data_IF_149387146641
#
_entry.id   IF_149387146641
#
_cell.length_a   1.000
_cell.length_b   1.000
_cell.length_c   1.000
_cell.angle_alpha   90.00
_cell.angle_beta   90.00
_cell.angle_gamma   90.00
#
_symmetry.space_group_name_H-M   'P 1'
#
loop_
_entity.id
_entity.type
_entity.pdbx_description
1 polymer ?
#
# COMPACT_ATOMS: atom_id res chain seq x y z
N UNK A 1 -24.92 20.92 17.00
CA UNK A 1 -25.24 22.19 15.96
C UNK A 1 -24.04 22.91 16.15
N UNK A 2 -24.47 24.00 16.97
CA UNK A 2 -23.70 25.37 16.57
C UNK A 2 -22.24 25.44 17.03
N UNK A 3 -22.08 24.37 17.33
CA UNK A 3 -20.07 24.22 17.80
C UNK A 3 -19.71 22.99 16.87
N UNK A 4 -20.19 22.09 16.15
CA UNK A 4 -19.76 21.19 15.12
C UNK A 4 -18.94 22.56 14.07
N UNK A 5 -20.52 23.17 13.39
CA UNK A 5 -20.79 23.90 12.52
C UNK A 5 -19.58 25.23 12.89
N UNK A 6 -19.26 25.92 14.04
CA UNK A 6 -18.18 26.84 14.51
C UNK A 6 -16.84 25.98 14.02
N UNK A 7 -16.48 24.77 14.43
CA UNK A 7 -15.37 24.05 14.26
C UNK A 7 -14.96 24.02 12.80
N UNK A 8 -15.73 23.35 12.05
CA UNK A 8 -15.73 23.90 10.34
C UNK A 8 -15.33 24.71 10.24
N UNK A 9 -15.71 26.18 10.68
CA UNK A 9 -15.79 27.44 9.74
C UNK A 9 -14.11 27.45 10.58
N UNK A 10 -13.44 27.02 11.73
CA UNK A 10 -12.16 26.59 12.39
C UNK A 10 -10.98 26.52 11.86
N UNK A 11 -11.64 25.71 10.45
CA UNK A 11 -10.48 24.49 10.01
C UNK A 11 -10.15 23.07 10.72
N UNK A 12 -11.14 23.00 11.73
CA UNK A 12 -10.76 21.78 12.85
C UNK A 12 -11.78 20.61 12.02
N UNK A 13 -11.90 20.01 11.05
CA UNK A 13 -12.53 18.89 11.28
C UNK A 13 -12.87 17.45 11.86
N UNK A 14 -11.65 17.27 12.27
CA UNK A 14 -12.00 16.14 14.07
C UNK A 14 -12.95 16.94 14.96
N UNK A 15 -12.65 18.44 15.45
CA UNK A 15 -13.47 18.35 16.54
C UNK A 15 -14.78 18.31 16.04
N UNK A 16 -15.13 18.81 15.02
CA UNK A 16 -16.27 19.37 14.45
C UNK A 16 -17.10 17.72 14.40
N UNK A 17 -16.44 16.51 14.05
CA UNK A 17 -16.48 15.24 13.60
C UNK A 17 -17.34 14.42 15.18
N UNK A 18 -16.53 15.21 16.47
CA UNK A 18 -16.55 14.12 17.69
C UNK A 18 -17.57 15.01 18.31
N UNK A 19 -18.16 16.55 18.05
CA UNK A 19 -18.98 17.24 18.21
C UNK A 19 -20.66 17.16 17.38
N UNK A 20 -20.23 16.35 16.24
CA UNK A 20 -21.44 15.58 15.35
C UNK A 20 -21.62 14.28 15.91
N UNK A 21 -20.92 13.33 16.35
CA UNK A 21 -21.13 12.64 16.95
C UNK A 21 -21.80 12.09 18.01
N UNK A 22 -21.03 13.15 19.17
CA UNK A 22 -21.77 13.65 20.76
C UNK A 22 -23.59 13.91 20.43
N UNK A 23 -23.57 14.61 19.81
CA UNK A 23 -24.92 15.52 19.16
C UNK A 23 -25.36 14.14 18.21
N UNK A 24 -25.33 13.26 18.12
CA UNK A 24 -25.75 11.96 17.32
C UNK A 24 -26.14 12.72 15.73
N UNK A 25 -25.80 13.81 15.42
CA UNK A 25 -26.35 14.79 13.89
C UNK A 25 -25.37 13.98 13.17
N UNK A 26 -26.22 12.08 12.73
CA UNK A 26 -24.88 11.75 11.86
C UNK A 26 -25.06 12.02 10.13
N UNK A 27 -25.94 13.03 9.68
CA UNK A 27 -26.08 13.33 8.47
C UNK A 27 -24.83 14.54 8.68
N UNK A 28 -24.27 15.42 9.55
CA UNK A 28 -23.55 15.64 9.83
C UNK A 28 -22.00 15.76 9.91
N UNK A 29 -21.67 14.55 10.71
CA UNK A 29 -20.85 13.23 10.88
C UNK A 29 -20.45 12.83 9.75
N UNK A 30 -21.71 11.92 8.97
CA UNK A 30 -21.29 11.80 7.39
C UNK A 30 -20.51 12.67 6.65
N UNK A 31 -21.19 14.01 6.48
CA UNK A 31 -20.87 15.09 5.47
C UNK A 31 -19.62 15.46 5.87
N UNK A 32 -19.24 15.54 7.11
CA UNK A 32 -17.70 15.55 7.57
C UNK A 32 -16.55 14.94 7.12
N UNK A 33 -16.93 13.53 7.33
CA UNK A 33 -16.44 12.35 6.60
C UNK A 33 -15.98 12.34 5.44
N UNK A 34 -17.00 12.61 4.92
CA UNK A 34 -17.35 12.58 2.99
C UNK A 34 -16.04 13.98 2.12
N UNK A 35 -16.14 14.65 3.09
CA UNK A 35 -15.31 16.15 2.44
C UNK A 35 -14.25 16.13 3.02
N UNK A 36 -13.65 15.55 4.22
CA UNK A 36 -12.39 15.49 4.86
C UNK A 36 -11.74 14.27 5.16
N UNK A 37 -12.33 13.27 4.39
CA UNK A 37 -11.50 11.90 4.82
C UNK A 37 -9.82 11.57 4.53
N UNK A 38 -9.77 12.46 3.86
CA UNK A 38 -7.93 12.36 3.36
C UNK A 38 -7.16 13.05 4.36
N UNK A 39 -7.38 14.47 5.14
CA UNK A 39 -7.29 14.87 6.17
C UNK A 39 -7.15 13.95 7.16
N UNK A 40 -8.60 13.60 7.42
CA UNK A 40 -8.59 12.76 8.84
C UNK A 40 -8.19 11.57 8.94
N UNK A 41 -7.55 10.98 7.29
CA UNK A 41 -6.28 9.59 7.51
C UNK A 41 -5.71 10.38 7.90
N UNK A 42 -5.04 11.49 7.36
CA UNK A 42 -3.86 11.64 7.71
C UNK A 42 -3.07 12.75 9.26
N UNK A 43 -4.35 12.85 9.56
CA UNK A 43 -4.36 13.38 11.29
C UNK A 43 -4.32 13.02 11.99
N UNK A 44 -6.03 12.56 11.91
CA UNK A 44 -6.97 12.45 12.83
C UNK A 44 -7.51 10.95 13.18
N UNK A 45 -6.80 9.58 12.35
CA UNK A 45 -7.50 8.28 12.35
C UNK A 45 -8.16 8.18 13.58
N UNK A 46 -7.52 8.16 15.01
CA UNK A 46 -8.34 7.73 16.22
C UNK A 46 -9.39 7.99 16.03
N UNK A 47 -10.10 9.56 15.57
CA UNK A 47 -10.91 10.12 15.61
C UNK A 47 -11.93 9.73 14.50
N UNK A 48 -11.32 9.53 13.42
CA UNK A 48 -12.27 8.93 12.40
C UNK A 48 -12.35 6.97 12.68
N UNK A 49 -11.62 6.58 13.23
CA UNK A 49 -11.92 5.22 13.50
C UNK A 49 -13.42 5.40 14.34
N UNK A 50 -13.33 5.88 15.63
CA UNK A 50 -14.06 5.60 16.70
C UNK A 50 -14.94 6.45 16.10
N UNK A 51 -15.48 7.40 15.22
CA UNK A 51 -16.81 7.93 14.58
C UNK A 51 -17.47 7.20 13.90
N UNK A 52 -16.85 6.09 12.84
CA UNK A 52 -17.10 5.20 12.15
C UNK A 52 -17.65 4.06 13.05
N UNK A 53 -17.10 4.22 14.00
CA UNK A 53 -17.98 2.85 14.88
C UNK A 53 -19.01 3.31 15.37
N UNK A 54 -19.42 4.55 15.68
CA UNK A 54 -20.68 5.12 15.96
C UNK A 54 -21.55 5.19 15.39
N UNK A 55 -21.36 5.81 14.26
CA UNK A 55 -22.64 6.20 13.23
C UNK A 55 -23.52 4.85 12.94
N UNK A 56 -24.80 5.09 12.84
CA UNK A 56 -25.67 3.96 12.84
C UNK A 56 -25.52 3.62 11.44
N UNK A 57 -25.60 2.26 11.30
CA UNK A 57 -26.00 1.59 10.01
C UNK A 57 -27.17 2.23 8.96
N UNK A 58 -28.39 2.14 9.20
CA UNK A 58 -29.27 3.49 8.92
C UNK A 58 -28.81 4.90 7.84
N UNK A 59 -27.68 5.24 8.49
CA UNK A 59 -27.17 6.22 8.39
C UNK A 59 -25.92 5.87 7.96
N UNK A 60 -25.06 5.10 7.51
CA UNK A 60 -23.86 4.79 6.99
C UNK A 60 -24.25 4.36 5.72
N UNK A 61 -25.13 3.33 5.43
CA UNK A 61 -26.10 2.97 3.99
C UNK A 61 -26.30 3.42 3.27
N UNK A 62 -26.20 5.13 3.31
CA UNK A 62 -26.72 6.04 1.75
C UNK A 62 -25.44 6.62 1.38
N UNK A 63 -24.11 6.57 2.32
CA UNK A 63 -23.27 6.98 2.16
C UNK A 63 -21.78 6.17 1.97
N UNK A 64 -21.22 6.28 0.50
CA UNK A 64 -20.35 5.07 0.20
C UNK A 64 -18.87 5.06 0.71
N UNK A 65 -18.54 6.01 1.08
CA UNK A 65 -17.39 6.24 1.46
C UNK A 65 -17.66 6.03 3.41
N UNK A 66 -18.43 5.88 4.02
CA UNK A 66 -18.73 5.92 5.31
C UNK A 66 -18.63 4.20 5.35
N UNK A 67 -19.48 3.15 4.91
CA UNK A 67 -19.05 2.25 4.03
C UNK A 67 -17.91 1.31 4.14
N UNK A 68 -17.41 2.22 3.35
CA UNK A 68 -16.04 1.59 2.45
C UNK A 68 -14.79 1.78 4.20
N UNK A 69 -15.10 2.46 4.39
CA UNK A 69 -14.20 3.25 6.09
C UNK A 69 -14.74 2.09 7.38
N UNK A 70 -15.61 1.63 7.31
CA UNK A 70 -16.32 0.73 8.14
C UNK A 70 -16.30 -0.78 7.67
N UNK A 71 -15.39 -1.15 6.31
CA UNK A 71 -15.35 -2.39 6.12
C UNK A 71 -13.68 -2.14 6.09
N UNK A 72 -12.99 -1.26 6.03
CA UNK A 72 -11.43 -0.92 6.24
C UNK A 72 -10.92 -1.28 7.36
N UNK A 73 -11.81 -0.76 8.21
CA UNK A 73 -11.55 -0.94 9.72
C UNK A 73 -11.88 -2.21 10.41
N UNK A 74 -12.68 -2.81 9.47
CA UNK A 74 -13.05 -4.10 10.44
C UNK A 74 -14.09 -4.14 11.52
N UNK A 75 -15.06 -2.50 11.36
CA UNK A 75 -16.36 -2.53 12.26
C UNK A 75 -17.29 -3.13 11.83
N UNK A 76 -17.86 -3.56 10.54
CA UNK A 76 -18.57 -4.74 10.13
C UNK A 76 -17.90 -5.91 9.77
N UNK A 77 -18.58 -6.89 10.69
CA UNK A 77 -18.33 -8.65 10.53
C UNK A 77 -19.63 -8.55 9.37
N UNK A 78 -19.46 -8.46 8.08
CA UNK A 78 -20.13 -8.67 7.00
C UNK A 78 -20.35 -10.24 6.90
N UNK A 79 -21.04 -10.58 7.55
CA UNK A 79 -21.32 -12.29 7.33
C UNK A 79 -21.22 -12.59 5.63
N UNK A 80 -20.97 -11.80 4.53
CA UNK A 80 -21.18 -12.00 2.88
C UNK A 80 -19.79 -10.97 2.60
N UNK A 81 -18.98 -11.87 1.86
CA UNK A 81 -17.75 -11.21 1.19
C UNK A 81 -18.86 -11.00 -0.31
N UNK A 82 -19.67 -10.85 -0.74
CA UNK A 82 -20.83 -10.72 -1.78
C UNK A 82 -21.46 -9.67 -2.20
N UNK A 83 -21.47 -8.70 -0.86
CA UNK A 83 -22.52 -7.53 -1.21
C UNK A 83 -21.71 -5.99 -1.38
N UNK A 84 -20.47 -5.66 -1.54
CA UNK A 84 -19.94 -4.93 -2.33
C UNK A 84 -19.68 -4.90 -3.81
N UNK A 85 -20.68 -4.31 -4.46
CA UNK A 85 -20.89 -4.24 -6.07
C UNK A 85 -19.96 -4.78 -6.60
N UNK A 86 -19.54 -5.49 -7.37
CA UNK A 86 -18.38 -5.78 -8.07
C UNK A 86 -18.44 -4.94 -9.27
N UNK A 87 -16.74 -4.86 -9.55
CA UNK A 87 -16.70 -3.73 -10.35
C UNK A 87 -16.98 -4.47 -11.75
N UNK A 88 -17.94 -4.15 -12.68
CA UNK A 88 -18.20 -4.69 -14.08
C UNK A 88 -16.49 -5.78 -14.68
N UNK A 89 -16.70 -6.65 -15.86
CA UNK A 89 -15.69 -6.93 -16.03
C UNK A 89 -15.15 -6.41 -17.44
N UNK A 90 -16.52 -6.23 -18.44
CA UNK A 90 -16.05 -5.24 -19.29
C UNK A 90 -15.51 -4.25 -19.55
N UNK A 91 -14.39 -3.74 -20.56
CA UNK A 91 -14.01 -2.69 -20.50
C UNK A 91 -15.00 -1.21 -20.93
N UNK A 92 -16.11 -1.79 -21.93
CA UNK A 92 -16.92 -0.59 -22.13
C UNK A 92 -18.03 -0.50 -21.24
N UNK A 93 -18.38 -1.58 -20.23
CA UNK A 93 -19.30 -1.28 -19.20
C UNK A 93 -18.48 -0.42 -18.08
N UNK A 94 -16.73 -0.86 -17.60
CA UNK A 94 -16.18 0.50 -16.91
C UNK A 94 -15.97 1.58 -17.80
N UNK A 95 -16.20 2.12 -18.77
CA UNK A 95 -16.06 2.99 -19.81
C UNK A 95 -17.51 4.02 -18.98
N UNK A 96 -18.43 3.02 -19.46
CA UNK A 96 -19.83 3.59 -19.19
C UNK A 96 -19.79 4.11 -17.57
N UNK A 97 -19.53 3.28 -16.47
CA UNK A 97 -19.13 3.64 -15.46
C UNK A 97 -18.39 4.63 -15.03
N UNK A 98 -17.68 4.79 -15.62
CA UNK A 98 -16.67 6.10 -15.26
C UNK A 98 -17.16 7.27 -16.07
N UNK A 99 -18.26 7.23 -17.37
CA UNK A 99 -18.87 8.52 -17.77
C UNK A 99 -19.78 9.03 -16.31
N UNK A 100 -20.40 8.22 -15.93
CA UNK A 100 -21.28 8.22 -14.91
C UNK A 100 -21.47 9.00 -13.81
N UNK A 101 -22.21 9.56 -12.67
CA UNK A 101 -22.57 10.12 -11.38
C UNK A 101 -22.15 8.92 -10.66
N UNK A 102 -22.22 7.72 -10.32
CA UNK A 102 -21.62 6.83 -9.76
C UNK A 102 -20.06 6.54 -9.99
N UNK A 103 -19.36 6.85 -10.84
CA UNK A 103 -18.01 6.83 -11.06
C UNK A 103 -16.70 6.84 -9.85
N UNK A 104 -17.23 7.89 -9.03
CA UNK A 104 -16.74 8.58 -7.60
C UNK A 104 -16.88 7.36 -6.33
N UNK A 105 -18.09 6.82 -6.52
CA UNK A 105 -18.63 5.41 -5.84
C UNK A 105 -18.04 4.56 -5.92
N UNK A 106 -17.71 4.20 -7.25
CA UNK A 106 -17.05 2.60 -7.48
C UNK A 106 -15.95 3.01 -7.37
N UNK A 107 -15.14 4.14 -7.87
CA UNK A 107 -13.59 3.98 -7.27
C UNK A 107 -13.51 3.77 -6.05
N UNK A 108 -14.21 4.38 -4.82
CA UNK A 108 -13.90 3.98 -3.63
C UNK A 108 -13.88 3.18 -3.26
N UNK A 109 -15.14 2.08 -3.52
CA UNK A 109 -15.88 0.65 -2.70
C UNK A 109 -14.46 -0.24 -3.69
N UNK A 110 -14.32 -0.16 -4.56
CA UNK A 110 -13.54 -1.48 -5.32
C UNK A 110 -11.93 -0.66 -5.05
N UNK A 111 -11.64 0.56 -4.45
CA UNK A 111 -10.12 0.84 -4.10
C UNK A 111 -10.47 0.55 -2.97
N UNK A 112 -11.03 0.18 -1.86
CA UNK A 112 -11.34 -0.22 -0.48
C UNK A 112 -11.46 -2.14 -0.68
N UNK A 113 -12.01 -2.48 -1.35
CA UNK A 113 -12.35 -3.99 -1.83
C UNK A 113 -10.95 -4.94 -2.27
N UNK A 114 -10.16 -4.12 -2.62
CA UNK A 114 -8.67 -4.39 -3.12
C UNK A 114 -7.98 -3.92 -2.10
N UNK A 115 -8.55 -3.37 -1.06
CA UNK A 115 -7.07 -3.47 -0.21
C UNK A 115 -7.09 -4.05 0.83
N UNK A 116 -9.06 -4.77 0.83
CA UNK A 116 -9.31 -6.00 2.06
C UNK A 116 -8.74 -7.28 1.55
N UNK A 117 -9.22 -7.51 0.14
CA UNK A 117 -8.40 -8.54 -0.96
C UNK A 117 -6.95 -9.03 -0.71
N UNK A 118 -6.03 -7.34 -0.26
CA UNK A 118 -4.34 -8.24 -0.13
C UNK A 118 -3.66 -8.05 1.32
N UNK A 119 -4.88 -7.41 2.10
CA UNK A 119 -5.16 -7.83 3.71
C UNK A 119 -4.98 -9.28 3.84
N UNK A 120 -5.93 -9.81 3.25
CA UNK A 120 -6.38 -11.42 2.96
C UNK A 120 -5.51 -12.14 2.50
N UNK A 121 -4.55 -11.82 2.24
CA UNK A 121 -3.65 -12.42 0.70
C UNK A 121 -3.91 -12.69 -0.38
N UNK A 122 -5.16 -12.17 -0.31
CA UNK A 122 -5.90 -12.63 -2.61
C UNK A 122 -5.45 -11.34 -3.27
N UNK A 123 -3.98 -11.30 -3.46
CA UNK A 123 -2.73 -10.27 -4.28
C UNK A 123 -3.58 -10.43 -5.58
N UNK A 124 -3.77 -11.54 -6.19
CA UNK A 124 -3.97 -11.92 -7.90
C UNK A 124 -5.82 -10.89 -7.91
N UNK A 125 -6.56 -11.19 -6.78
CA UNK A 125 -7.86 -10.81 -6.89
C UNK A 125 -7.88 -9.49 -7.13
N UNK A 126 -6.91 -9.20 -5.52
CA UNK A 126 -6.64 -7.53 -5.38
C UNK A 126 -6.24 -6.85 -6.61
N UNK A 127 -5.22 -7.11 -7.49
CA UNK A 127 -4.92 -6.98 -8.40
C UNK A 127 -5.82 -6.81 -10.05
N UNK A 128 -6.64 -7.42 -10.17
CA UNK A 128 -7.88 -7.57 -11.09
C UNK A 128 -8.66 -6.81 -10.22
N UNK A 129 -8.93 -6.23 -9.58
CA UNK A 129 -10.15 -5.02 -9.04
C UNK A 129 -9.08 -4.26 -8.98
N UNK A 130 -7.98 -3.89 -9.13
CA UNK A 130 -7.21 -2.47 -9.28
C UNK A 130 -6.93 -2.43 -10.94
N UNK A 131 -6.66 -3.30 -11.80
CA UNK A 131 -7.19 -3.32 -13.25
C UNK A 131 -7.68 -2.88 -13.47
N UNK A 132 -9.29 -2.77 -13.07
CA UNK A 132 -10.29 -2.18 -13.26
C UNK A 132 -10.85 -0.66 -12.49
N UNK A 133 -10.16 -0.44 -11.79
CA UNK A 133 -10.30 0.99 -11.08
C UNK A 133 -9.27 1.85 -11.83
N UNK A 134 -8.08 0.97 -12.70
CA UNK A 134 -7.12 1.99 -13.33
C UNK A 134 -8.13 2.34 -14.56
N UNK A 135 -8.41 1.15 -15.37
CA UNK A 135 -9.56 1.52 -16.39
C UNK A 135 -10.89 2.52 -16.68
N UNK A 136 -11.14 2.78 -15.42
CA UNK A 136 -12.94 3.39 -14.35
C UNK A 136 -11.96 4.55 -14.12
N UNK A 137 -10.84 4.72 -13.88
CA UNK A 137 -10.22 6.14 -13.43
C UNK A 137 -10.11 6.80 -14.80
N UNK A 138 -9.51 6.44 -15.67
CA UNK A 138 -9.08 7.26 -16.93
C UNK A 138 -10.61 7.52 -17.43
N UNK A 139 -11.55 6.81 -17.58
CA UNK A 139 -12.98 7.54 -18.70
C UNK A 139 -13.43 8.68 -17.39
N UNK A 140 -12.87 8.57 -15.72
CA UNK A 140 -13.94 9.38 -15.07
C UNK A 140 -13.16 10.42 -14.83
N UNK A 141 -11.78 10.53 -15.48
CA UNK A 141 -11.02 11.91 -15.20
C UNK A 141 -11.37 12.60 -16.52
N UNK A 142 -11.83 11.57 -17.71
CA UNK A 142 -12.07 12.45 -19.02
C UNK A 142 -14.06 13.04 -18.64
N UNK A 143 -14.82 12.62 -17.75
CA UNK A 143 -15.83 13.05 -17.86
C UNK A 143 -16.31 13.76 -16.46
N UNK A 144 -15.20 13.88 -15.40
CA UNK A 144 -16.21 13.90 -14.29
C UNK A 144 -14.65 14.33 -13.36
N UNK A 145 -13.89 15.21 -13.65
CA UNK A 145 -12.13 15.47 -13.38
C UNK A 145 -12.51 16.03 -12.12
N UNK A 146 -13.16 17.15 -11.74
CA UNK A 146 -13.46 17.58 -11.00
C UNK A 146 -13.86 16.89 -9.42
N UNK A 147 -15.05 16.11 -9.42
CA UNK A 147 -15.24 14.98 -8.64
C UNK A 147 -14.61 13.97 -8.11
N UNK A 148 -13.48 13.77 -9.08
CA UNK A 148 -12.72 11.78 -8.80
C UNK A 148 -11.53 12.67 -8.73
N UNK A 149 -11.04 13.92 -9.16
CA UNK A 149 -9.52 14.37 -9.06
C UNK A 149 -8.95 14.37 -7.72
N UNK A 150 -9.88 14.50 -6.59
CA UNK A 150 -9.05 14.88 -4.99
C UNK A 150 -9.12 13.60 -4.51
N UNK A 151 -8.97 12.58 -4.96
CA UNK A 151 -9.18 11.32 -4.19
C UNK A 151 -8.26 10.61 -5.19
N UNK A 152 -8.08 10.24 -6.23
CA UNK A 152 -7.29 9.41 -6.73
C UNK A 152 -5.65 9.11 -6.72
N UNK A 153 -5.02 10.10 -6.09
CA UNK A 153 -3.55 10.57 -5.53
C UNK A 153 -3.35 9.12 -4.54
N UNK A 154 -4.64 9.51 -3.95
CA UNK A 154 -4.40 8.69 -2.57
C UNK A 154 -4.91 6.92 -3.25
N UNK A 155 -5.82 7.00 -3.89
CA UNK A 155 -6.09 5.60 -4.15
C UNK A 155 -5.07 5.09 -5.44
N UNK A 156 -4.53 6.11 -5.81
CA UNK A 156 -3.31 5.17 -7.07
C UNK A 156 -1.78 4.54 -5.51
N UNK A 157 -1.50 5.19 -5.05
CA UNK A 157 -0.64 4.56 -3.66
C UNK A 157 -1.22 3.45 -3.10
N UNK A 158 -2.56 3.14 -2.91
CA UNK A 158 -3.05 1.76 -2.43
C UNK A 158 -2.79 1.18 -3.84
N UNK A 159 -2.97 1.38 -4.93
CA UNK A 159 -3.33 0.50 -6.13
C UNK A 159 -1.72 0.11 -6.73
N UNK A 160 -1.02 1.13 -6.38
CA UNK A 160 0.63 0.85 -6.34
C UNK A 160 1.14 -0.05 -5.38
N UNK A 161 1.08 -0.49 -4.46
CA UNK A 161 1.24 -1.43 -3.37
C UNK A 161 0.34 -2.64 -3.33
N UNK A 162 -0.97 -2.90 -4.19
CA UNK A 162 -1.29 -4.01 -4.40
C UNK A 162 -0.67 -4.37 -5.60
N UNK A 163 -0.33 -3.70 -6.72
CA UNK A 163 0.58 -4.49 -7.97
C UNK A 163 1.85 -4.56 -7.08
N UNK A 164 3.01 -4.05 -6.58
CA UNK A 164 4.04 -4.17 -5.56
C UNK A 164 3.74 -5.43 -4.70
N UNK A 165 3.20 -6.16 -3.96
CA UNK A 165 2.73 -6.96 -3.10
C UNK A 165 2.53 -8.05 -3.87
N UNK A 166 1.85 -8.37 -5.41
CA UNK A 166 1.68 -9.46 -6.33
C UNK A 166 2.86 -9.27 -7.25
N UNK A 167 4.23 -8.39 -7.48
CA UNK A 167 5.02 -8.31 -7.92
C UNK A 167 5.19 -7.71 -9.66
N UNK A 168 3.89 -7.39 -9.68
CA UNK A 168 3.20 -6.39 -11.27
C UNK A 168 4.22 -5.00 -10.76
N UNK A 169 5.47 -4.65 -10.35
CA UNK A 169 6.81 -3.75 -10.48
C UNK A 169 6.44 -2.73 -11.32
N UNK A 170 5.88 -3.16 -13.04
CA UNK A 170 6.29 -2.11 -13.83
C UNK A 170 5.01 -1.15 -13.56
N UNK A 171 3.23 -1.79 -13.46
CA UNK A 171 2.13 -1.35 -13.57
C UNK A 171 2.07 -0.33 -11.75
N UNK A 172 2.91 -1.06 -10.77
CA UNK A 172 2.96 -0.43 -9.71
C UNK A 172 3.51 0.76 -9.94
N UNK A 173 4.74 0.94 -10.53
CA UNK A 173 5.82 1.96 -11.29
C UNK A 173 5.07 3.46 -11.53
N UNK A 174 3.99 2.43 -12.40
CA UNK A 174 3.54 3.58 -12.94
C UNK A 174 2.14 4.09 -12.16
N UNK A 175 1.56 3.52 -11.53
CA UNK A 175 0.37 4.19 -10.30
C UNK A 175 1.33 5.23 -9.44
N UNK A 176 2.21 4.17 -9.17
CA UNK A 176 3.19 5.47 -7.55
C UNK A 176 3.50 6.97 -8.29
N UNK A 177 3.88 6.57 -9.74
CA UNK A 177 4.31 8.05 -10.02
C UNK A 177 3.17 9.02 -10.38
N UNK A 178 1.94 8.50 -11.12
CA UNK A 178 0.93 9.38 -11.58
C UNK A 178 0.37 9.97 -9.82
N UNK A 179 0.14 9.09 -8.86
CA UNK A 179 -0.33 9.54 -7.27
C UNK A 179 1.14 10.22 -7.09
N UNK A 180 2.31 10.09 -7.09
CA UNK A 180 3.78 10.98 -6.78
C UNK A 180 2.81 12.78 -7.41
N UNK A 181 2.96 12.71 -8.57
CA UNK A 181 2.45 14.24 -9.50
C UNK A 181 1.30 14.59 -8.66
N UNK A 182 0.06 13.86 -8.92
CA UNK A 182 -1.30 13.92 -7.86
C UNK A 182 -1.06 14.57 -6.59
N UNK A 183 -0.55 14.11 -5.71
CA UNK A 183 -0.07 14.36 -4.37
C UNK A 183 0.40 15.78 -4.66
N UNK A 184 1.78 15.73 -5.29
CA UNK A 184 2.44 17.33 -5.38
C UNK A 184 1.51 18.41 -5.60
N UNK A 185 0.37 17.82 -6.75
CA UNK A 185 -0.33 18.94 -7.14
C UNK A 185 -1.31 19.58 -5.96
N UNK A 186 -1.49 18.81 -5.16
CA UNK A 186 -2.45 18.93 -4.50
C UNK A 186 -1.94 19.94 -3.20
N UNK A 187 -0.49 19.21 -3.16
CA UNK A 187 0.04 19.91 -1.83
C UNK A 187 0.17 18.83 -0.44
N UNK A 188 -0.23 17.33 -0.80
CA UNK A 188 0.08 16.54 -0.20
C UNK A 188 0.91 15.58 0.19
N UNK A 189 1.58 16.12 1.23
CA UNK A 189 3.25 15.62 1.40
C UNK A 189 3.27 13.86 1.35
N UNK A 190 2.10 13.26 2.21
CA UNK A 190 2.73 12.33 2.85
C UNK A 190 2.58 11.00 1.84
N UNK A 191 1.42 11.60 0.57
CA UNK A 191 1.29 10.57 -0.58
C UNK A 191 2.13 10.77 -1.92
N UNK A 192 2.78 12.21 -1.60
CA UNK A 192 3.83 12.49 -2.40
C UNK A 192 5.21 11.69 -2.57
N UNK A 193 5.56 11.33 -0.65
CA UNK A 193 6.65 11.05 -0.26
C UNK A 193 6.57 9.58 -0.20
N UNK A 194 5.31 9.03 -0.29
CA UNK A 194 5.24 7.44 -0.30
C UNK A 194 5.41 7.06 -2.04
N UNK A 195 4.48 7.71 -2.55
CA UNK A 195 4.77 7.65 -3.85
C UNK A 195 6.03 7.71 -4.62
N UNK A 196 6.65 8.42 -4.27
CA UNK A 196 8.63 8.51 -4.39
C UNK A 196 9.32 7.17 -4.32
N UNK A 197 8.64 7.15 -2.98
CA UNK A 197 9.47 5.81 -1.88
C UNK A 197 9.04 4.50 -2.86
N UNK A 198 8.04 4.19 -3.22
CA UNK A 198 7.54 2.78 -3.93
C UNK A 198 8.28 3.12 -5.28
N UNK A 199 8.06 4.08 -5.87
CA UNK A 199 8.73 4.25 -7.38
C UNK A 199 10.44 3.85 -7.26
N UNK A 200 10.94 4.52 -6.06
CA UNK A 200 12.52 4.46 -5.98
C UNK A 200 12.44 2.39 -5.64
N UNK A 201 11.68 2.39 -4.68
CA UNK A 201 11.92 0.83 -4.87
C UNK A 201 11.54 -0.08 -5.25
N UNK A 202 10.74 0.19 -6.28
CA UNK A 202 10.86 -0.85 -7.45
C UNK A 202 11.29 -0.64 -8.21
N UNK A 203 13.03 0.11 -8.51
CA UNK A 203 13.58 0.42 -9.67
C UNK A 203 14.73 0.02 -8.61
N UNK A 204 15.01 -0.10 -7.40
CA UNK A 204 16.15 -0.40 -7.10
C UNK A 204 15.88 -2.21 -7.26
N UNK A 205 14.76 -2.79 -6.93
CA UNK A 205 14.21 -4.27 -6.93
C UNK A 205 15.18 -4.57 -8.25
N UNK A 206 14.66 -4.15 -9.16
CA UNK A 206 15.05 -4.18 -10.23
C UNK A 206 16.37 -4.11 -10.93
N UNK A 207 17.45 -3.64 -9.87
CA UNK A 207 18.68 -3.41 -10.36
C UNK A 207 18.48 -2.14 -11.55
N UNK A 208 18.01 -1.21 -11.26
CA UNK A 208 17.92 0.05 -11.64
C UNK A 208 18.64 1.09 -10.93
N UNK A 209 19.81 1.32 -10.33
CA UNK A 209 20.39 2.05 -9.08
C UNK A 209 20.22 3.34 -9.32
N UNK A 210 20.29 4.10 -10.84
CA UNK A 210 20.49 5.40 -11.12
C UNK A 210 18.67 6.30 -11.06
N UNK A 211 18.06 5.23 -11.35
CA UNK A 211 16.43 5.52 -10.82
C UNK A 211 16.28 5.24 -9.50
N UNK A 212 16.54 4.64 -9.22
CA UNK A 212 16.17 4.47 -7.57
C UNK A 212 17.30 5.64 -7.16
N UNK A 213 17.86 5.85 -6.76
CA UNK A 213 18.52 7.10 -6.35
C UNK A 213 17.94 8.83 -6.70
N UNK A 214 17.38 8.73 -7.83
CA UNK A 214 16.05 9.97 -8.45
C UNK A 214 15.45 9.66 -7.82
N UNK A 215 14.81 8.90 -7.63
CA UNK A 215 13.25 8.83 -6.46
C UNK A 215 13.75 8.86 -5.28
N UNK A 216 14.46 8.44 -4.70
CA UNK A 216 14.93 8.63 -3.37
C UNK A 216 15.30 9.95 -3.03
N UNK A 217 15.63 10.44 -3.40
CA UNK A 217 16.21 12.34 -3.68
C UNK A 217 15.02 12.99 -3.56
N UNK A 218 14.17 12.52 -4.53
CA UNK A 218 12.86 13.09 -4.55
C UNK A 218 12.01 12.91 -3.66
N UNK A 219 12.06 11.50 -2.72
CA UNK A 219 11.65 11.04 -1.38
C UNK A 219 11.41 11.87 -0.78
N UNK A 220 12.55 12.38 -0.08
CA UNK A 220 13.69 13.00 1.01
C UNK A 220 13.47 14.59 1.29
N UNK A 221 13.11 14.89 -0.02
CA UNK A 221 12.26 16.82 -0.52
C UNK A 221 11.20 16.78 0.45
N UNK A 222 10.45 15.57 0.99
CA UNK A 222 9.15 15.33 1.76
C UNK A 222 9.40 15.15 3.46
N UNK A 223 8.82 15.83 4.18
CA UNK A 223 9.04 15.63 6.01
C UNK A 223 8.48 14.27 5.89
N UNK A 224 8.61 13.53 7.12
CA UNK A 224 8.07 12.01 7.29
C UNK A 224 6.76 12.64 8.13
N UNK A 225 5.52 12.12 7.74
CA UNK A 225 4.61 12.19 8.29
C UNK A 225 4.23 12.18 9.46
N UNK A 226 3.83 12.52 10.35
CA UNK A 226 3.56 12.34 11.96
C UNK A 226 2.58 11.55 12.53
N UNK A 227 2.68 10.85 13.28
CA UNK A 227 1.74 9.38 13.98
C UNK A 227 2.18 8.47 13.37
N UNK A 228 0.77 7.89 13.55
CA UNK A 228 0.94 6.53 13.00
C UNK A 228 1.16 6.08 11.28
N UNK A 229 0.84 7.17 10.57
CA UNK A 229 1.63 7.01 9.06
C UNK A 229 3.29 7.30 8.76
N UNK A 230 4.05 7.51 10.00
CA UNK A 230 5.15 7.47 9.29
C UNK A 230 5.70 6.40 9.88
N UNK A 231 5.40 5.14 10.12
CA UNK A 231 5.82 3.20 9.90
C UNK A 231 5.73 3.36 8.67
N UNK A 232 4.51 3.61 8.06
CA UNK A 232 4.04 3.11 6.55
C UNK A 232 4.29 3.79 5.41
N UNK A 233 4.87 5.12 5.72
CA UNK A 233 5.30 5.69 4.51
C UNK A 233 7.23 5.70 4.17
N UNK A 234 7.65 5.06 5.39
CA UNK A 234 9.28 5.45 5.05
C UNK A 234 10.06 3.92 4.87
N UNK A 235 8.89 2.40 5.16
CA UNK A 235 9.34 1.64 4.48
C UNK A 235 10.44 1.18 3.07
N UNK A 236 9.29 1.70 2.24
CA UNK A 236 9.94 1.25 0.69
C UNK A 236 10.76 2.16 0.78
N UNK A 237 10.96 3.91 0.76
CA UNK A 237 12.17 4.73 1.16
C UNK A 237 13.73 4.02 1.50
N UNK A 238 12.83 3.70 2.79
CA UNK A 238 14.33 3.06 3.44
C UNK A 238 15.38 1.51 2.55
N UNK A 239 14.30 0.86 2.06
CA UNK A 239 14.11 -0.32 1.27
C UNK A 239 15.14 -0.16 0.42
N UNK A 240 14.90 0.76 -0.71
CA UNK A 240 15.08 1.41 -1.89
C UNK A 240 16.57 2.01 -1.98
N UNK A 241 16.85 2.67 -0.22
CA UNK A 241 17.96 3.54 -0.28
C UNK A 241 19.24 2.27 0.09
N UNK A 242 19.00 1.33 1.08
CA UNK A 242 19.49 0.30 1.65
C UNK A 242 20.03 -0.67 0.72
N UNK A 243 19.07 -0.87 -0.41
CA UNK A 243 19.57 -1.74 -1.37
C UNK A 243 20.40 -1.27 -2.49
N UNK A 244 20.38 0.02 -2.49
CA UNK A 244 21.25 1.33 -3.45
C UNK A 244 22.42 1.07 -2.97
N UNK A 245 22.84 1.28 -1.61
CA UNK A 245 23.91 1.47 -1.14
C UNK A 245 24.69 0.06 -0.93
N UNK A 246 23.94 -0.91 -1.10
CA UNK A 246 24.55 -2.79 -1.09
C UNK A 246 25.03 -2.95 -2.68
N UNK A 247 24.48 -1.99 -3.67
CA UNK A 247 25.04 -2.50 -4.73
C UNK A 247 26.42 -1.81 -5.28
N UNK A 248 26.45 -0.57 -4.92
CA UNK A 248 28.00 0.12 -4.26
C UNK A 248 29.04 -0.45 -3.40
N UNK A 249 28.28 -1.45 -2.25
CA UNK A 249 29.42 -1.47 -1.37
C UNK A 249 29.11 -0.86 -0.41
N UNK A 250 28.36 0.38 -0.50
CA UNK A 250 28.76 1.30 0.61
C UNK A 250 28.18 0.33 2.29
N UNK A 251 28.64 -0.34 2.70
CA UNK A 251 27.82 -1.21 3.90
C UNK A 251 27.85 -0.27 4.85
N UNK A 252 28.56 0.89 5.53
CA UNK A 252 28.40 1.60 6.94
C UNK A 252 27.29 2.45 6.51
N UNK A 253 26.58 2.78 4.92
CA UNK A 253 25.64 3.41 4.92
C UNK A 253 24.32 2.48 5.22
N UNK A 254 24.76 1.46 4.60
CA UNK A 254 23.55 0.34 4.35
C UNK A 254 22.92 0.26 6.01
N UNK A 255 23.88 -0.08 6.54
CA UNK A 255 23.79 -0.50 8.01
C UNK A 255 22.74 0.45 8.82
N UNK A 256 23.41 1.94 8.56
CA UNK A 256 22.71 2.95 9.38
C UNK A 256 21.26 3.11 8.95
N UNK A 257 20.92 2.58 7.82
CA UNK A 257 19.72 2.83 6.84
C UNK A 257 18.95 1.60 7.52
N UNK A 258 18.86 0.51 7.67
CA UNK A 258 18.75 -0.77 8.22
C UNK A 258 18.40 -0.69 9.80
N UNK A 259 19.52 -0.26 10.57
CA UNK A 259 19.00 0.09 11.93
C UNK A 259 17.80 1.14 11.72
N UNK A 260 17.75 2.11 10.80
CA UNK A 260 16.80 3.17 11.02
C UNK A 260 15.07 2.02 10.46
N UNK A 261 15.64 1.37 9.48
CA UNK A 261 14.58 0.65 9.31
C UNK A 261 13.40 -0.61 10.02
N UNK A 262 14.72 -1.03 10.90
CA UNK A 262 14.40 -1.73 11.94
C UNK A 262 14.14 -3.45 11.41
N UNK A 263 14.07 -4.76 12.44
CA UNK A 263 13.37 -5.41 12.03
C UNK A 263 11.74 -5.37 11.50
N UNK A 264 11.70 -6.46 10.36
CA UNK A 264 10.72 -7.00 9.80
C UNK A 264 9.15 -7.29 10.97
N UNK A 265 8.42 -6.15 11.31
CA UNK A 265 7.49 -6.32 11.86
C UNK A 265 5.80 -7.00 11.57
N UNK A 266 5.48 -7.98 11.92
CA UNK A 266 4.08 -8.85 12.03
C UNK A 266 2.78 -7.95 10.87
N UNK A 267 2.96 -6.64 11.28
CA UNK A 267 1.63 -5.67 10.21
C UNK A 267 2.02 -4.88 9.55
N UNK A 268 3.53 -5.26 9.20
CA UNK A 268 4.19 -4.72 8.13
C UNK A 268 3.69 -5.59 6.31
N UNK A 269 3.00 -4.46 5.38
CA UNK A 269 2.50 -5.35 4.60
C UNK A 269 3.81 -5.36 3.20
N UNK A 270 4.95 -4.75 3.86
CA UNK A 270 6.23 -4.52 2.41
C UNK A 270 7.05 -5.68 3.35
N UNK A 271 6.72 -6.33 4.47
CA UNK A 271 7.56 -7.18 5.10
C UNK A 271 8.75 -8.07 4.44
N UNK A 272 8.64 -8.59 3.27
CA UNK A 272 8.79 -9.97 2.73
C UNK A 272 10.37 -8.53 1.97
N UNK A 273 9.82 -7.72 1.53
CA UNK A 273 11.04 -6.66 0.83
C UNK A 273 12.09 -5.98 1.84
N UNK A 274 11.58 -5.75 2.87
CA UNK A 274 12.45 -5.65 4.77
C UNK A 274 13.50 -6.99 5.22
N UNK A 275 12.63 -7.78 4.61
CA UNK A 275 13.49 -9.17 5.24
C UNK A 275 14.72 -9.57 4.15
N UNK A 276 14.11 -9.32 2.28
CA UNK A 276 15.20 -9.27 1.45
C UNK A 276 16.38 -8.17 1.45
N UNK A 277 15.78 -7.11 2.05
CA UNK A 277 16.78 -6.38 1.74
C UNK A 277 18.40 -6.58 3.05
N UNK A 278 17.48 -7.18 4.54
CA UNK A 278 17.95 -7.71 5.65
C UNK A 278 19.13 -8.95 5.41
N UNK A 279 18.54 -9.79 4.03
CA UNK A 279 19.03 -10.75 4.04
C UNK A 279 20.51 -10.15 2.47
N UNK A 280 20.42 -9.59 1.77
CA UNK A 280 21.13 -9.03 1.04
C UNK A 280 22.44 -7.89 1.98
N UNK A 281 21.99 -7.30 3.17
CA UNK A 281 23.27 -7.11 3.76
C UNK A 281 24.16 -8.25 4.40
N UNK A 282 23.39 -9.15 5.26
CA UNK A 282 24.17 -10.81 5.71
C UNK A 282 24.51 -10.63 4.91
N UNK A 283 24.54 -11.35 3.78
CA UNK A 283 25.34 -11.95 2.50
C UNK A 283 26.55 -10.79 2.40
N UNK A 284 26.90 -9.41 2.63
CA UNK A 284 27.39 -8.80 2.06
C UNK A 284 28.88 -8.69 3.40
N UNK A 285 28.08 -9.20 4.43
CA UNK A 285 28.57 -8.93 5.91
C UNK A 285 28.82 -10.79 6.31
N UNK A 286 28.74 -11.60 5.48
CA UNK A 286 29.34 -12.75 5.54
C UNK A 286 28.70 -13.77 6.73
N UNK A 287 27.48 -13.27 7.22
CA UNK A 287 26.65 -13.54 8.57
C UNK A 287 25.29 -14.57 7.46
N UNK A 288 25.26 -15.29 6.74
CA UNK A 288 24.12 -15.87 6.26
C UNK A 288 23.29 -16.90 6.89
N UNK A 289 23.77 -16.97 8.19
CA UNK A 289 23.29 -18.11 9.26
C UNK A 289 22.13 -17.19 9.69
N UNK A 290 22.38 -15.69 10.24
CA UNK A 290 21.73 -15.04 11.52
C UNK A 290 20.23 -15.14 10.59
N UNK A 291 20.84 -14.59 9.01
CA UNK A 291 19.36 -14.39 7.88
C UNK A 291 18.18 -15.52 8.17
N UNK A 292 19.55 -16.39 7.48
CA UNK A 292 18.36 -17.68 7.13
C UNK A 292 17.97 -17.90 8.16
N UNK A 293 18.33 -17.67 9.33
CA UNK A 293 17.57 -17.83 10.27
C UNK A 293 16.25 -16.89 10.81
N UNK A 294 16.50 -15.52 10.66
CA UNK A 294 15.29 -14.42 10.24
C UNK A 294 14.42 -14.47 9.18
N UNK A 295 14.80 -14.87 7.96
CA UNK A 295 13.58 -15.50 7.07
C UNK A 295 12.86 -16.54 7.37
N UNK A 296 13.45 -17.49 7.91
CA UNK A 296 12.37 -18.81 8.32
C UNK A 296 11.42 -18.08 9.19
N UNK A 297 11.51 -17.42 10.16
CA UNK A 297 10.93 -16.65 11.06
C UNK A 297 9.83 -15.67 10.52
N UNK A 298 10.36 -15.12 9.75
CA UNK A 298 9.21 -13.79 9.07
C UNK A 298 8.26 -15.02 8.27
N UNK A 299 8.89 -15.72 6.92
CA UNK A 299 7.56 -16.61 6.80
C UNK A 299 6.85 -17.31 7.61
N UNK A 300 7.38 -17.81 8.76
CA UNK A 300 6.20 -18.02 9.43
C UNK A 300 5.62 -17.32 9.94
N UNK A 301 5.78 -16.17 10.58
CA UNK A 301 4.79 -15.02 10.76
C UNK A 301 3.53 -14.61 10.13
N UNK A 302 4.41 -14.61 8.28
CA UNK A 302 3.61 -14.22 7.21
C UNK A 302 2.75 -15.09 6.67
N UNK A 303 2.64 -16.44 7.00
CA UNK A 303 1.95 -17.71 6.78
C UNK A 303 0.62 -17.06 5.41
N UNK A 304 -0.28 -16.59 5.88
CA UNK A 304 -1.23 -15.91 4.90
C UNK A 304 -0.89 -14.79 3.70
N UNK A 305 0.69 -14.35 4.11
CA UNK A 305 0.72 -13.45 2.85
C UNK A 305 1.86 -13.90 1.88
N UNK A 306 2.40 -14.81 2.95
CA UNK A 306 3.25 -15.75 1.75
C UNK A 306 2.69 -17.23 0.79
N UNK A 307 2.06 -17.00 -0.04
CA UNK A 307 1.46 -17.08 -0.80
C UNK A 307 1.82 -16.83 -2.75
N UNK A 308 1.56 -18.10 -3.61
CA UNK A 308 1.94 -18.31 -4.93
C UNK A 308 2.18 -17.10 -5.65
N UNK A 309 0.96 -16.56 -5.04
CA UNK A 309 0.75 -14.96 -6.01
C UNK A 309 0.86 -13.70 -5.38
N UNK A 310 2.06 -13.90 -4.41
CA UNK A 310 2.96 -13.11 -3.72
C UNK A 310 4.05 -12.54 -4.72
N UNK A 311 4.45 -11.65 -4.31
CA UNK A 311 5.93 -11.18 -4.62
C UNK A 311 6.88 -11.54 -3.95
N UNK A 312 6.70 -11.69 -2.16
CA UNK A 312 7.23 -12.49 -1.64
C UNK A 312 7.97 -14.04 -1.41
N UNK A 313 6.78 -14.50 -1.80
CA UNK A 313 7.19 -16.39 -2.37
C UNK A 313 7.81 -16.34 -3.36
N UNK A 314 8.23 -16.51 -4.87
CA UNK A 314 9.44 -15.83 -5.47
C UNK A 314 10.85 -15.54 -4.63
N UNK A 315 10.28 -14.42 -4.21
CA UNK A 315 11.52 -13.35 -4.07
C UNK A 315 12.64 -14.73 -2.54
N UNK A 316 11.73 -14.86 -2.00
CA UNK A 316 12.42 -15.48 -0.36
C UNK A 316 12.71 -16.75 -0.84
N UNK A 317 12.52 -17.16 -1.79
CA UNK A 317 12.98 -18.64 -2.07
C UNK A 317 13.82 -18.18 -2.79
N UNK A 318 14.39 -17.32 -3.72
CA UNK A 318 15.78 -16.86 -4.23
C UNK A 318 16.52 -16.75 -3.38
N UNK A 319 16.36 -15.54 -2.51
CA UNK A 319 16.94 -15.55 -1.50
C UNK A 319 17.73 -16.70 -0.22
N UNK A 320 16.34 -16.99 0.06
CA UNK A 320 16.85 -18.47 0.61
C UNK A 320 17.83 -19.73 -0.17
N UNK A 321 17.88 -19.66 -1.25
CA UNK A 321 18.69 -20.39 -2.07
C UNK A 321 20.12 -19.60 -2.01
N UNK A 322 20.61 -18.37 -2.23
CA UNK A 322 21.92 -17.56 -1.98
C UNK A 322 22.09 -17.65 -0.63
N UNK A 323 21.36 -17.44 0.51
CA UNK A 323 22.13 -17.76 2.03
C UNK A 323 22.30 -19.45 1.96
N UNK A 324 22.01 -20.57 1.29
CA UNK A 324 22.21 -21.75 1.70
C UNK A 324 23.60 -22.24 0.43
N UNK A 325 23.46 -21.88 0.00
CA UNK A 325 24.88 -21.82 -1.21
C UNK A 325 26.24 -20.64 -0.40
N UNK A 326 25.52 -19.68 0.59
CA UNK A 326 26.85 -19.23 1.03
C UNK A 326 27.31 -19.89 2.65
N UNK A 327 26.22 -21.12 2.94
CA UNK A 327 26.42 -21.93 4.00
C UNK A 327 27.17 -22.93 3.62
N UNK A 328 26.76 -22.77 2.18
CA UNK A 328 27.94 -24.47 1.57
C UNK A 328 26.83 -25.74 1.77
N UNK A 329 25.30 -25.18 1.92
CA UNK A 329 24.72 -26.16 1.61
C UNK A 329 23.89 -26.61 0.44
N UNK A 330 24.68 -27.05 -0.54
CA UNK A 330 24.70 -26.87 -1.97
C UNK A 330 23.47 -28.04 -2.24
N UNK A 331 23.58 -29.34 -1.33
CA UNK A 331 22.09 -30.13 -1.65
C UNK A 331 20.72 -29.30 -1.60
N UNK A 332 20.89 -28.64 -0.46
CA UNK A 332 19.58 -27.72 -0.32
C UNK A 332 19.23 -26.57 -0.76
N UNK A 333 20.02 -26.20 -1.34
CA UNK A 333 19.88 -24.93 -1.98
C UNK A 333 19.34 -25.73 -3.34
N UNK A 334 20.05 -27.08 -4.11
CA UNK A 334 19.33 -27.47 -5.02
C UNK A 334 18.25 -27.96 -5.21
N UNK A 335 17.67 -28.92 -4.20
CA UNK A 335 16.48 -28.95 -3.32
C UNK A 335 15.13 -28.17 -3.23
N UNK A 336 15.88 -26.97 -3.43
CA UNK A 336 14.67 -26.13 -2.70
C UNK A 336 14.23 -25.37 -4.51
N UNK A 337 15.50 -25.39 -5.48
CA UNK A 337 15.36 -24.84 -6.68
C UNK A 337 15.04 -25.21 -7.56
N UNK A 338 14.86 -26.94 -7.76
CA UNK A 338 14.06 -28.20 -8.44
C UNK A 338 12.45 -27.77 -7.85
N UNK A 339 12.20 -27.13 -6.70
CA UNK A 339 10.78 -27.61 -6.20
C UNK A 339 10.39 -26.22 -6.67
N UNK A 340 10.90 -25.30 -7.35
CA UNK A 340 10.32 -23.88 -8.44
C UNK A 340 9.38 -24.49 -9.45
N UNK A 341 8.38 -24.21 -9.27
CA UNK A 341 7.40 -23.97 -10.51
C UNK A 341 8.16 -22.82 -11.43
N UNK A 342 7.98 -23.77 -12.44
CA UNK A 342 8.38 -22.79 -14.09
C UNK A 342 9.22 -21.46 -13.56
N UNK A 343 10.95 -21.57 -12.98
CA UNK A 343 11.29 -20.98 -12.50
C UNK A 343 11.64 -19.59 -13.82
N UNK A 344 11.38 -19.85 -14.96
CA UNK A 344 10.92 -18.33 -16.46
C UNK A 344 9.95 -17.49 -15.98
N UNK A 345 8.99 -17.95 -15.23
CA UNK A 345 8.01 -16.84 -14.59
C UNK A 345 8.21 -15.52 -13.86
N UNK A 346 9.50 -16.01 -13.21
CA UNK A 346 9.79 -14.94 -12.46
C UNK A 346 11.26 -14.54 -12.65
N UNK A 347 11.29 -13.25 -12.77
CA UNK A 347 13.09 -12.45 -12.67
C UNK A 347 13.66 -12.67 -11.78
N UNK A 348 13.13 -13.47 -10.63
CA UNK A 348 13.82 -13.45 -9.17
C UNK A 348 14.46 -15.10 -9.48
N UNK A 349 14.05 -16.25 -10.37
CA UNK A 349 14.11 -17.46 -9.74
C UNK A 349 14.67 -17.45 -11.38
N UNK A 350 15.27 -16.87 -12.44
CA UNK A 350 16.35 -17.30 -13.02
C UNK A 350 17.82 -17.20 -12.84
N UNK A 351 18.49 -18.29 -12.21
CA UNK A 351 20.06 -18.95 -11.97
C UNK A 351 20.00 -20.32 -12.72
#
# INVERSE_FOLDING_TARGET
MNCALRQLDSSNPAAALDYAVEAQDWTLAVDIVEQHWISMISRHLPTLRAALQHIPSDAADKHTAVQAGRALFGIVHTDAPGSLSLLPESPAELQALGASERAKDALSIGCVQSIMLRLAGEYERSVDITRRLSHLSRSALEHNPDEVGAQLPLMRVQWAINYQLHGSLTESTIEARLAFHGGRSQGVDFITRNAAGSTAMNWAMVGEPLHALHWSELERKYPDPDGWLEPLVRVAGLTARALTALDVLDLEHADTILTELGPPLESEELWAFVVYVHCQAALAHTDPFSALSMLHRAITAHTQHHTPTSFAHPLLRSTQIDLLLALGEGNKASALALSIADPAADPWTLW
#
